data_IF_453918610865
#
_entry.id   IF_453918610865
#
_cell.length_a   1.000
_cell.length_b   1.000
_cell.length_c   1.000
_cell.angle_alpha   90.00
_cell.angle_beta   90.00
_cell.angle_gamma   90.00
#
_symmetry.space_group_name_H-M   'P 1'
#
loop_
_entity.id
_entity.type
_entity.pdbx_description
1 polymer ?
#
# COMPACT_ATOMS: atom_id res chain seq x y z
N UNK A 1 -4.91 -2.82 -38.40
CA UNK A 1 -5.23 -3.95 -37.57
C UNK A 1 -5.03 -4.93 -37.18
N UNK A 2 -4.81 -6.20 -38.40
CA UNK A 2 -3.91 -7.14 -38.38
C UNK A 2 -2.86 -6.82 -38.23
N UNK A 3 -1.63 -6.01 -38.42
CA UNK A 3 -0.27 -6.32 -38.00
C UNK A 3 -0.58 -5.89 -35.96
N UNK A 4 -1.28 -5.50 -35.65
CA UNK A 4 -1.41 -4.75 -34.61
C UNK A 4 -1.85 -6.31 -33.80
N UNK A 5 -2.62 -7.18 -34.55
CA UNK A 5 -2.82 -8.76 -33.87
C UNK A 5 -1.72 -9.93 -33.64
N UNK A 6 -1.17 -9.67 -34.92
CA UNK A 6 -0.06 -10.43 -35.02
C UNK A 6 1.19 -9.79 -34.04
N UNK A 7 1.65 -8.51 -34.16
CA UNK A 7 2.37 -8.15 -32.57
C UNK A 7 1.83 -8.44 -31.31
N UNK A 8 0.59 -8.31 -30.97
CA UNK A 8 0.03 -8.97 -29.92
C UNK A 8 0.62 -10.50 -29.65
N UNK A 9 0.13 -11.13 -30.59
CA UNK A 9 0.13 -12.75 -30.79
C UNK A 9 1.74 -12.87 -30.47
N UNK A 10 2.69 -12.34 -30.88
CA UNK A 10 4.06 -12.39 -30.63
C UNK A 10 4.67 -12.15 -29.42
N UNK A 11 4.16 -11.37 -28.15
CA UNK A 11 3.72 -10.70 -27.08
C UNK A 11 3.30 -12.07 -26.14
N UNK A 12 1.89 -12.12 -26.20
CA UNK A 12 1.37 -13.52 -24.93
C UNK A 12 1.64 -14.22 -26.02
N UNK A 13 2.89 -15.20 -25.86
CA UNK A 13 2.81 -16.60 -25.65
C UNK A 13 3.03 -17.44 -24.60
N UNK A 14 1.85 -18.68 -25.22
CA UNK A 14 1.83 -19.87 -24.05
C UNK A 14 2.60 -19.67 -22.73
N UNK A 15 3.75 -19.98 -23.29
CA UNK A 15 5.10 -20.24 -22.87
C UNK A 15 5.11 -19.61 -21.65
N UNK A 16 5.22 -17.77 -21.66
CA UNK A 16 5.64 -16.85 -21.18
C UNK A 16 4.49 -16.35 -20.52
N UNK A 17 3.26 -16.41 -20.75
CA UNK A 17 2.16 -16.44 -20.00
C UNK A 17 2.41 -17.42 -19.00
N UNK A 18 2.39 -19.13 -19.36
CA UNK A 18 2.41 -20.10 -17.63
C UNK A 18 3.64 -19.35 -16.55
N UNK A 19 4.88 -19.38 -17.34
CA UNK A 19 5.59 -18.66 -16.89
C UNK A 19 5.27 -17.25 -15.92
N UNK A 20 4.67 -16.33 -15.87
CA UNK A 20 4.07 -15.50 -15.90
C UNK A 20 2.89 -16.05 -14.20
N UNK A 21 2.14 -16.91 -14.85
CA UNK A 21 1.17 -17.00 -14.45
C UNK A 21 1.86 -18.37 -12.81
N UNK A 22 2.92 -19.27 -13.20
CA UNK A 22 3.46 -19.55 -12.24
C UNK A 22 4.36 -18.79 -10.91
N UNK A 23 5.01 -18.19 -11.95
CA UNK A 23 5.45 -17.08 -11.01
C UNK A 23 4.93 -16.43 -9.79
N UNK A 24 3.76 -15.75 -10.71
CA UNK A 24 2.62 -14.90 -10.25
C UNK A 24 2.16 -15.81 -8.78
N UNK A 25 1.85 -17.10 -9.05
CA UNK A 25 1.47 -17.52 -7.65
C UNK A 25 1.98 -18.14 -6.62
N UNK A 26 3.42 -18.40 -6.79
CA UNK A 26 4.02 -18.66 -6.07
C UNK A 26 4.83 -16.94 -5.68
N UNK A 27 4.75 -15.94 -6.38
CA UNK A 27 4.48 -14.53 -5.84
C UNK A 27 3.13 -13.74 -4.57
N UNK A 28 2.41 -14.51 -5.50
CA UNK A 28 0.81 -14.21 -4.46
C UNK A 28 0.95 -14.89 -2.81
N UNK A 29 1.27 -16.09 -2.80
CA UNK A 29 1.18 -16.79 -1.69
C UNK A 29 2.67 -16.55 -0.64
N UNK A 30 3.85 -15.94 -1.36
CA UNK A 30 4.53 -15.98 -0.59
C UNK A 30 4.58 -14.15 0.72
N UNK A 31 3.79 -13.02 -0.42
CA UNK A 31 3.91 -12.10 -0.27
C UNK A 31 2.53 -11.41 -0.02
N UNK A 32 1.31 -11.20 -0.74
CA UNK A 32 0.04 -10.76 -0.97
C UNK A 32 -1.15 -11.57 -0.15
N UNK A 33 -0.44 -12.72 0.17
CA UNK A 33 -1.71 -13.41 0.22
C UNK A 33 -1.46 -13.52 1.87
N UNK A 34 -0.68 -13.16 2.67
CA UNK A 34 -1.08 -12.64 3.89
C UNK A 34 -1.73 -11.53 4.54
N UNK A 35 -1.64 -10.74 3.83
CA UNK A 35 -2.47 -9.30 3.68
C UNK A 35 -4.19 -9.53 3.76
N UNK A 36 -4.22 -10.86 2.90
CA UNK A 36 -5.82 -11.42 2.89
C UNK A 36 -6.59 -12.19 3.65
N UNK A 37 -5.08 -13.20 3.96
CA UNK A 37 -5.28 -14.35 5.41
C UNK A 37 -5.12 -13.39 7.12
N UNK A 38 -4.52 -12.51 6.83
CA UNK A 38 -4.39 -11.49 8.05
C UNK A 38 -4.64 -10.43 8.15
N UNK A 39 -5.71 -9.65 6.87
CA UNK A 39 -6.89 -8.51 6.99
C UNK A 39 -6.88 -8.18 8.15
N UNK A 40 -6.33 -7.04 8.74
CA UNK A 40 -6.39 -6.02 9.94
C UNK A 40 -6.05 -7.31 11.18
N UNK A 41 -4.26 -7.41 10.90
CA UNK A 41 -3.64 -8.43 11.84
C UNK A 41 -3.43 -7.88 12.84
N UNK A 42 -4.16 -8.84 13.95
CA UNK A 42 -4.22 -8.96 15.53
C UNK A 42 -5.54 -8.43 15.74
N UNK A 43 -5.41 -8.81 17.05
CA UNK A 43 -7.22 -8.79 18.08
C UNK A 43 -7.39 -7.35 17.92
N UNK A 44 -6.25 -6.65 18.40
CA UNK A 44 -7.14 -5.33 18.26
C UNK A 44 -7.42 -4.52 17.20
N UNK A 45 -6.37 -4.75 15.90
CA UNK A 45 -7.04 -4.30 14.49
C UNK A 45 -8.21 -5.37 14.10
N UNK A 46 -8.58 -5.94 14.62
CA UNK A 46 -9.79 -7.31 13.87
C UNK A 46 -11.22 -6.00 15.33
N UNK A 47 -10.89 -5.83 15.75
CA UNK A 47 -11.61 -5.51 16.77
C UNK A 47 -11.86 -3.69 16.60
N UNK A 48 -10.55 -3.03 16.27
CA UNK A 48 -10.99 -1.93 15.62
C UNK A 48 -11.73 -1.51 14.09
N UNK A 49 -11.52 -2.75 13.32
CA UNK A 49 -12.23 -2.81 11.99
C UNK A 49 -13.64 -3.14 11.84
N UNK A 50 -14.31 -4.42 12.95
CA UNK A 50 -15.14 -4.51 13.00
C UNK A 50 -16.07 -3.30 13.97
N UNK A 51 -15.75 -2.69 15.01
CA UNK A 51 -16.03 -1.61 15.45
C UNK A 51 -16.74 -0.08 14.47
N UNK A 52 -15.38 -0.25 14.22
CA UNK A 52 -15.61 1.12 12.83
C UNK A 52 -16.71 0.93 11.79
N UNK A 53 -16.31 -0.42 11.25
CA UNK A 53 -17.32 -0.64 10.27
C UNK A 53 -18.94 -0.80 10.53
N UNK A 54 -19.15 -1.07 11.63
CA UNK A 54 -20.38 -0.50 12.58
C UNK A 54 -20.84 0.79 12.90
N UNK A 55 -19.98 1.59 13.28
CA UNK A 55 -19.78 2.92 13.76
C UNK A 55 -20.33 4.10 11.71
N UNK A 56 -19.35 3.61 11.02
CA UNK A 56 -19.40 4.17 9.67
C UNK A 56 -20.86 3.80 8.82
N UNK A 57 -21.26 2.59 9.37
CA UNK A 57 -22.48 2.49 8.77
C UNK A 57 -23.94 2.65 9.55
N UNK A 58 -23.75 3.03 11.10
CA UNK A 58 -24.71 3.88 11.65
C UNK A 58 -24.34 5.62 11.62
N UNK A 59 -23.00 5.88 11.73
CA UNK A 59 -23.01 7.44 11.94
C UNK A 59 -22.51 8.26 10.83
N UNK A 60 -21.74 7.13 9.81
CA UNK A 60 -21.52 7.98 8.31
C UNK A 60 -19.63 7.65 8.72
N UNK A 61 -18.80 8.81 8.11
CA UNK A 61 -17.39 8.39 7.85
C UNK A 61 -16.95 8.72 8.63
N UNK A 62 -17.05 10.20 9.82
CA UNK A 62 -17.00 10.91 10.67
C UNK A 62 -17.70 10.88 12.25
N UNK A 63 -17.14 10.97 13.35
CA UNK A 63 -17.59 10.96 14.51
C UNK A 63 -17.73 12.31 15.25
N UNK A 64 -19.18 12.85 14.99
CA UNK A 64 -19.49 13.70 15.75
C UNK A 64 -19.61 13.80 17.19
N UNK A 65 -19.98 14.64 18.10
CA UNK A 65 -20.36 15.06 19.32
C UNK A 65 -21.41 13.76 20.31
N UNK A 66 -22.63 14.39 19.01
CA UNK A 66 -23.60 13.21 19.71
C UNK A 66 -23.36 11.61 19.66
N UNK A 67 -22.64 11.80 18.69
CA UNK A 67 -22.15 10.23 18.80
C UNK A 67 -20.98 9.56 19.44
N UNK A 68 -20.33 10.53 19.74
CA UNK A 68 -19.40 10.31 20.68
C UNK A 68 -20.02 10.09 21.87
N UNK A 69 -21.18 10.64 22.69
CA UNK A 69 -21.60 10.61 23.79
C UNK A 69 -22.01 9.44 24.17
N UNK A 70 -22.51 8.53 22.69
CA UNK A 70 -23.35 7.07 22.43
C UNK A 70 -22.19 6.26 22.92
N UNK A 71 -20.57 6.12 23.13
CA UNK A 71 -19.83 5.06 23.21
C UNK A 71 -19.58 4.64 24.48
N UNK A 72 -20.03 6.03 25.63
CA UNK A 72 -20.08 5.91 26.39
C UNK A 72 -21.14 4.67 27.08
N UNK A 73 -21.94 4.55 26.45
CA UNK A 73 -23.21 3.47 26.47
C UNK A 73 -22.67 2.21 25.92
N UNK A 74 -21.94 2.18 24.96
CA UNK A 74 -21.57 0.86 24.54
C UNK A 74 -20.60 0.46 24.81
N UNK A 75 -19.42 1.46 25.54
CA UNK A 75 -18.37 0.82 26.44
C UNK A 75 -18.82 0.27 27.87
N UNK A 76 -19.76 1.00 28.52
CA UNK A 76 -20.80 0.16 29.60
C UNK A 76 -21.12 -1.26 29.73
N UNK A 77 -21.69 -0.78 28.21
CA UNK A 77 -22.26 -2.96 27.70
C UNK A 77 -21.23 -3.64 27.81
N UNK A 78 -19.78 -3.23 26.74
CA UNK A 78 -18.79 -4.13 26.78
C UNK A 78 -17.97 -4.49 28.28
N UNK A 79 -18.11 -3.53 29.23
CA UNK A 79 -17.39 -4.11 30.64
C UNK A 79 -18.13 -4.78 31.49
N UNK A 80 -19.44 -4.90 30.97
CA UNK A 80 -20.42 -5.75 31.62
C UNK A 80 -20.66 -7.38 31.08
N UNK A 81 -19.91 -7.41 29.55
CA UNK A 81 -19.86 -8.45 29.22
C UNK A 81 -18.30 -9.19 28.98
N UNK A 82 -17.52 -8.31 29.41
CA UNK A 82 -16.14 -8.39 29.74
C UNK A 82 -16.71 -8.98 31.25
N UNK A 83 -17.36 -8.59 31.97
CA UNK A 83 -17.05 -9.35 33.42
C UNK A 83 -17.70 -10.96 33.90
N UNK A 84 -18.65 -10.80 32.85
CA UNK A 84 -19.57 -12.09 32.76
C UNK A 84 -18.09 -13.10 32.17
N UNK A 85 -17.75 -12.79 31.55
CA UNK A 85 -16.78 -13.35 30.27
C UNK A 85 -15.43 -14.16 31.43
N UNK A 86 -14.53 -12.85 31.94
CA UNK A 86 -13.61 -13.38 32.84
C UNK A 86 -14.24 -14.05 33.82
N UNK A 87 -15.22 -13.92 34.49
CA UNK A 87 -15.65 -14.75 35.78
C UNK A 87 -15.75 -16.12 35.12
N UNK A 88 -16.01 -16.48 33.72
CA UNK A 88 -16.07 -18.19 33.20
C UNK A 88 -14.25 -18.87 33.28
N UNK A 89 -13.30 -17.90 33.44
CA UNK A 89 -11.78 -18.17 33.18
C UNK A 89 -11.45 -18.37 34.87
N UNK A 90 -11.17 -19.90 34.97
CA UNK A 90 -11.16 -20.30 36.63
C UNK A 90 -9.61 -19.48 37.02
N UNK A 91 -8.67 -19.79 36.02
CA UNK A 91 -7.10 -18.97 36.74
C UNK A 91 -7.42 -17.46 36.82
N UNK A 92 -7.98 -17.32 36.18
CA UNK A 92 -8.41 -15.28 36.16
C UNK A 92 -9.10 -15.14 37.52
N UNK A 93 -10.23 -16.10 38.02
CA UNK A 93 -10.93 -15.56 39.26
C UNK A 93 -9.93 -16.05 40.30
N UNK A 94 -8.87 -16.97 40.29
CA UNK A 94 -8.31 -17.49 41.10
C UNK A 94 -7.29 -16.35 41.77
N UNK A 95 -6.57 -15.48 40.48
CA UNK A 95 -6.07 -14.18 40.68
C UNK A 95 -6.36 -13.19 41.10
N UNK A 96 -7.81 -13.11 41.34
CA UNK A 96 -8.64 -12.32 41.37
C UNK A 96 -8.74 -11.20 40.48
N UNK A 97 -9.01 -11.53 39.22
CA UNK A 97 -9.13 -10.71 37.99
C UNK A 97 -10.98 -10.89 37.91
N UNK A 98 -11.20 -9.79 38.57
CA UNK A 98 -12.63 -10.05 38.49
C UNK A 98 -13.43 -8.69 37.40
N UNK A 99 -12.78 -7.72 37.04
CA UNK A 99 -12.84 -7.04 35.83
C UNK A 99 -12.13 -6.32 35.11
N UNK A 100 -12.58 -4.96 34.29
CA UNK A 100 -11.36 -4.67 33.67
C UNK A 100 -10.33 -3.68 34.06
N UNK A 101 -10.62 -2.87 35.29
CA UNK A 101 -9.58 -2.26 36.04
C UNK A 101 -8.57 -3.09 37.11
N UNK A 102 -9.10 -4.57 37.34
CA UNK A 102 -8.19 -5.55 37.97
C UNK A 102 -7.25 -6.06 37.15
N UNK A 103 -7.53 -6.12 35.89
CA UNK A 103 -7.14 -6.62 35.08
C UNK A 103 -5.64 -5.77 34.32
N UNK A 104 -6.22 -4.36 34.14
CA UNK A 104 -5.53 -3.54 33.71
C UNK A 104 -4.18 -2.97 35.10
N UNK A 105 -4.60 -3.13 36.41
CA UNK A 105 -3.97 -2.82 37.12
C UNK A 105 -2.37 -3.79 37.46
N UNK A 106 -3.17 -5.34 37.23
CA UNK A 106 -2.78 -6.42 37.14
C UNK A 106 -1.63 -6.78 36.33
N UNK A 107 -1.65 -5.80 34.91
CA UNK A 107 -0.79 -5.64 33.94
C UNK A 107 0.28 -4.78 34.08
N UNK A 108 -0.06 -4.00 34.75
CA UNK A 108 0.79 -2.46 34.82
C UNK A 108 1.72 -3.27 35.99
N UNK A 109 0.95 -3.71 37.35
CA UNK A 109 2.10 -3.51 38.48
C UNK A 109 3.02 -4.98 38.01
N UNK A 110 2.82 -6.39 37.01
CA UNK A 110 3.55 -6.85 36.48
C UNK A 110 4.43 -6.31 35.23
N UNK A 111 4.35 -5.23 34.50
CA UNK A 111 5.18 -4.55 33.50
C UNK A 111 5.96 -4.16 34.26
N UNK A 112 6.15 -3.25 35.70
CA UNK A 112 6.48 -2.57 36.18
C UNK A 112 7.82 -3.37 37.41
N UNK A 113 6.85 -4.27 37.90
CA UNK A 113 7.91 -5.50 37.83
C UNK A 113 8.77 -5.87 37.56
N UNK A 114 8.66 -6.22 35.98
CA UNK A 114 9.30 -7.02 34.88
C UNK A 114 10.67 -5.70 34.82
N UNK A 115 10.16 -4.21 34.47
CA UNK A 115 11.50 -3.59 34.05
C UNK A 115 12.38 -3.49 35.71
N UNK A 116 12.05 -3.39 36.58
CA UNK A 116 12.87 -2.99 37.70
C UNK A 116 14.29 -4.83 37.77
N UNK A 117 13.46 -5.65 37.46
CA UNK A 117 13.88 -6.84 38.32
C UNK A 117 14.77 -7.79 37.21
N UNK A 118 15.36 -7.03 35.64
CA UNK A 118 15.91 -7.65 35.16
C UNK A 118 15.13 -7.96 33.71
N UNK A 119 14.12 -8.48 33.47
CA UNK A 119 13.46 -8.78 32.20
C UNK A 119 13.14 -9.93 31.79
N UNK A 120 13.06 -11.03 32.75
CA UNK A 120 12.85 -11.91 32.92
C UNK A 120 11.07 -12.29 32.52
N UNK A 121 10.72 -12.49 31.67
CA UNK A 121 9.19 -12.55 31.87
C UNK A 121 8.62 -14.04 32.36
N UNK A 122 7.52 -13.91 33.44
CA UNK A 122 6.77 -14.90 33.57
C UNK A 122 5.65 -15.70 32.99
N UNK A 123 6.20 -16.62 32.41
CA UNK A 123 5.37 -17.21 31.58
C UNK A 123 4.00 -17.59 31.35
N UNK A 124 3.70 -17.83 33.04
CA UNK A 124 2.47 -18.21 33.36
C UNK A 124 1.35 -16.85 34.06
N UNK A 125 2.27 -16.07 34.07
CA UNK A 125 1.39 -14.41 33.88
C UNK A 125 1.22 -14.54 32.63
N UNK A 126 1.90 -14.43 31.49
CA UNK A 126 2.02 -14.15 30.15
C UNK A 126 0.58 -14.99 29.69
N UNK A 127 0.77 -16.50 30.13
CA UNK A 127 -0.14 -16.86 29.44
C UNK A 127 -1.87 -16.79 30.41
N UNK A 128 -1.59 -16.33 31.42
CA UNK A 128 -2.66 -16.21 32.13
C UNK A 128 -3.56 -14.61 31.37
N UNK A 129 -3.05 -13.46 30.84
CA UNK A 129 -2.88 -12.82 30.53
C UNK A 129 -3.53 -12.55 28.71
N UNK A 130 -2.94 -13.38 28.19
CA UNK A 130 -3.19 -13.85 26.66
C UNK A 130 -4.77 -14.38 26.98
N UNK A 131 -5.00 -15.34 27.76
CA UNK A 131 -6.00 -16.10 27.73
C UNK A 131 -7.38 -15.20 28.63
N UNK A 132 -6.97 -14.26 28.80
CA UNK A 132 -7.78 -13.16 29.42
C UNK A 132 -8.09 -12.31 28.23
N UNK A 133 -7.46 -11.87 27.22
CA UNK A 133 -7.65 -11.04 25.86
C UNK A 133 -8.11 -11.93 25.18
N UNK A 134 -7.73 -13.23 25.12
CA UNK A 134 -8.48 -13.83 23.68
C UNK A 134 -9.54 -14.62 24.05
N UNK A 135 -9.90 -14.32 25.38
CA UNK A 135 -11.06 -15.16 25.65
C UNK A 135 -12.29 -13.88 26.05
N UNK A 136 -12.05 -12.65 26.38
CA UNK A 136 -12.39 -11.84 26.51
C UNK A 136 -13.04 -10.63 25.78
N UNK A 137 -14.32 -9.21 26.00
CA UNK A 137 -14.04 -8.02 24.91
C UNK A 137 -13.21 -7.20 24.96
N UNK A 138 -11.91 -7.78 26.13
CA UNK A 138 -10.36 -7.27 26.08
C UNK A 138 -10.14 -5.75 25.45
N UNK A 139 -9.82 -6.15 23.43
CA UNK A 139 -9.80 -5.49 22.94
C UNK A 139 -11.05 -4.41 22.43
N UNK A 140 -12.28 -4.95 22.44
CA UNK A 140 -13.19 -3.89 21.76
C UNK A 140 -13.26 -2.26 22.96
N UNK A 141 -12.73 -2.72 24.08
CA UNK A 141 -12.85 -1.90 25.59
C UNK A 141 -11.81 -1.53 25.02
N UNK A 142 -10.68 -1.89 24.92
CA UNK A 142 -9.50 -1.08 24.37
C UNK A 142 -9.22 -0.04 23.08
N UNK A 143 -9.92 -0.41 22.13
CA UNK A 143 -10.50 0.39 21.17
C UNK A 143 -11.91 1.30 21.37
N UNK A 144 -12.34 1.40 22.32
CA UNK A 144 -13.67 2.26 22.54
C UNK A 144 -13.07 3.22 23.26
N UNK A 145 -12.48 2.73 24.45
CA UNK A 145 -11.28 3.53 25.27
C UNK A 145 -10.32 4.65 24.23
N UNK A 146 -9.90 3.85 23.24
CA UNK A 146 -9.03 4.53 22.47
C UNK A 146 -9.60 5.50 21.73
N UNK A 147 -10.91 5.37 21.08
CA UNK A 147 -11.59 6.25 20.22
C UNK A 147 -12.17 7.36 21.14
N UNK A 148 -12.32 7.45 21.82
CA UNK A 148 -12.88 8.36 23.32
C UNK A 148 -12.02 8.79 23.64
N UNK A 149 -10.78 9.14 23.99
CA UNK A 149 -9.78 9.60 24.13
C UNK A 149 -9.20 10.40 23.13
N UNK A 150 -9.07 9.70 22.15
CA UNK A 150 -8.50 10.15 21.35
C UNK A 150 -9.43 11.32 20.47
N UNK A 151 -10.74 11.50 20.46
CA UNK A 151 -11.91 12.02 20.48
C UNK A 151 -12.01 13.24 21.02
N UNK A 152 -11.39 12.95 22.28
CA UNK A 152 -12.07 14.49 23.08
C UNK A 152 -10.63 14.89 23.13
N UNK A 153 -9.19 14.15 23.16
CA UNK A 153 -8.01 15.54 23.06
C UNK A 153 -7.29 15.37 21.84
N UNK A 154 -7.77 15.18 20.80
CA UNK A 154 -7.43 15.12 19.56
C UNK A 154 -7.34 16.52 19.27
N UNK A 155 -7.79 17.89 19.34
CA UNK A 155 -7.68 19.19 19.44
C UNK A 155 -6.09 20.02 20.17
N UNK A 156 -6.07 19.28 21.52
CA UNK A 156 -5.10 19.78 22.19
C UNK A 156 -3.48 18.98 21.60
N UNK A 157 -4.07 17.51 21.47
CA UNK A 157 -2.85 17.00 20.42
C UNK A 157 -2.49 17.58 19.44
N UNK A 158 -2.91 18.08 18.70
CA UNK A 158 -2.59 19.12 17.63
C UNK A 158 -2.02 20.10 17.60
N UNK A 159 -2.77 20.94 18.46
CA UNK A 159 -2.42 22.29 19.13
C UNK A 159 -0.61 21.82 19.13
N UNK A 160 -0.85 20.97 20.63
CA UNK A 160 0.53 20.44 20.79
C UNK A 160 1.77 20.00 19.68
N UNK A 161 1.36 18.81 18.23
CA UNK A 161 1.96 18.93 17.45
C UNK A 161 2.45 20.25 16.89
N UNK A 162 2.01 21.08 16.35
CA UNK A 162 1.91 22.34 15.97
C UNK A 162 3.35 23.20 16.65
N UNK A 163 3.19 23.62 17.87
CA UNK A 163 4.05 24.03 19.29
C UNK A 163 5.30 23.16 18.89
N UNK A 164 5.61 21.84 18.80
CA UNK A 164 6.62 21.02 19.00
C UNK A 164 7.37 20.97 17.61
N UNK A 165 6.65 20.64 16.29
CA UNK A 165 6.80 21.17 14.84
C UNK A 165 7.69 22.49 14.79
N UNK A 166 7.36 23.17 15.46
CA UNK A 166 8.16 25.16 15.13
C UNK A 166 9.23 25.03 16.54
N UNK A 167 9.29 24.27 17.35
CA UNK A 167 10.18 24.34 18.25
C UNK A 167 11.72 23.61 17.63
N UNK A 168 10.56 22.19 17.21
CA UNK A 168 11.76 21.41 15.99
C UNK A 168 12.52 21.97 14.99
N UNK A 169 12.37 23.58 14.44
CA UNK A 169 12.51 23.76 13.20
C UNK A 169 12.10 23.05 12.23
N UNK A 170 11.26 22.77 12.25
CA UNK A 170 10.03 22.04 11.27
C UNK A 170 9.50 22.69 9.48
N UNK A 171 9.53 22.05 8.38
CA UNK A 171 9.48 22.91 7.54
C UNK A 171 8.10 23.58 7.91
N UNK A 172 7.57 25.28 7.49
CA UNK A 172 6.37 26.39 8.00
C UNK A 172 5.40 25.55 6.91
N UNK A 173 5.82 24.70 5.92
CA UNK A 173 4.13 24.22 4.95
C UNK A 173 3.77 23.25 5.67
N UNK A 174 4.59 22.34 6.64
CA UNK A 174 4.18 21.19 7.73
C UNK A 174 3.74 21.37 9.06
N UNK A 175 3.90 22.64 9.36
CA UNK A 175 3.48 23.43 10.72
C UNK A 175 1.97 23.74 10.31
N UNK A 176 2.31 24.99 9.20
CA UNK A 176 0.30 25.00 8.71
C UNK A 176 -0.14 23.69 8.42
N UNK A 177 0.24 23.16 7.57
CA UNK A 177 -0.39 21.42 7.53
C UNK A 177 -1.54 20.89 8.39
N UNK A 178 -0.23 20.98 9.70
CA UNK A 178 -0.94 20.51 11.08
C UNK A 178 -1.97 21.18 11.44
N UNK A 179 -1.89 22.78 11.55
CA UNK A 179 -2.37 23.57 12.00
C UNK A 179 -3.97 23.26 11.51
N UNK A 180 -4.17 23.26 9.83
CA UNK A 180 -5.31 22.76 9.18
C UNK A 180 -5.78 21.89 9.09
N UNK A 181 -5.18 20.62 9.51
CA UNK A 181 -6.03 19.40 9.86
C UNK A 181 -6.10 19.75 11.70
N UNK A 182 -6.16 20.26 11.98
CA UNK A 182 -6.81 20.90 13.73
C UNK A 182 -7.76 21.38 13.78
N UNK A 183 -8.30 21.63 12.43
CA UNK A 183 -9.72 22.45 12.04
C UNK A 183 -10.46 21.64 11.19
N UNK A 184 -10.05 20.58 10.59
CA UNK A 184 -10.54 19.75 9.94
C UNK A 184 -11.70 18.93 9.62
N UNK A 185 -12.98 19.48 9.14
CA UNK A 185 -14.07 18.31 9.18
C UNK A 185 -13.73 17.06 9.33
N UNK A 186 -12.81 16.36 9.19
CA UNK A 186 -12.17 14.93 8.48
C UNK A 186 -11.52 14.35 9.80
N UNK A 187 -10.94 15.26 10.73
CA UNK A 187 -10.40 15.20 12.06
C UNK A 187 -11.31 13.92 12.68
N UNK A 188 -11.93 13.78 12.76
CA UNK A 188 -12.69 12.80 13.66
C UNK A 188 -13.14 11.65 12.79
N UNK A 189 -12.15 11.63 11.20
CA UNK A 189 -13.00 10.45 10.46
C UNK A 189 -12.75 8.81 11.25
N UNK A 190 -12.98 8.00 10.74
CA UNK A 190 -13.40 6.65 11.27
C UNK A 190 -12.41 5.46 10.35
N UNK A 191 -11.62 6.18 9.84
CA UNK A 191 -10.45 4.96 9.29
C UNK A 191 -9.95 4.26 9.95
N UNK A 192 -9.93 3.11 10.11
CA UNK A 192 -8.91 2.35 10.51
C UNK A 192 -7.41 2.49 10.56
N UNK A 193 -6.74 2.42 11.25
CA UNK A 193 -4.98 2.53 10.91
C UNK A 193 -4.79 1.53 10.30
N UNK A 194 -5.39 0.52 10.76
CA UNK A 194 -5.09 -1.18 9.94
C UNK A 194 -5.15 -1.09 8.50
N UNK A 195 -6.40 -0.49 8.28
CA UNK A 195 -6.88 -1.25 7.14
C UNK A 195 -6.21 0.01 6.01
N UNK A 196 -5.76 0.93 6.72
CA UNK A 196 -4.84 1.90 5.54
C UNK A 196 -3.38 1.17 5.34
N UNK A 197 -2.73 0.70 6.56
CA UNK A 197 -1.45 -0.04 6.72
C UNK A 197 -1.46 -0.86 5.96
N UNK A 198 -2.41 -2.08 6.01
CA UNK A 198 -2.77 -3.12 4.47
C UNK A 198 -2.56 -2.65 3.43
N UNK A 199 -3.51 -1.61 3.43
CA UNK A 199 -3.64 -1.29 1.84
C UNK A 199 -2.24 -0.88 1.24
N UNK A 200 -1.32 -0.20 2.08
CA UNK A 200 -0.32 0.29 1.51
C UNK A 200 0.70 -0.61 1.29
N UNK A 201 0.87 -1.67 2.46
CA UNK A 201 1.53 -2.78 2.24
C UNK A 201 1.26 -3.91 1.12
N UNK A 202 0.08 -4.22 0.73
CA UNK A 202 -0.52 -4.84 -0.41
C UNK A 202 -0.29 -4.17 -1.61
N UNK A 203 -0.65 -2.81 -1.98
CA UNK A 203 -0.01 -1.94 -3.15
C UNK A 203 1.57 -1.86 -3.16
N UNK A 204 2.30 -2.18 -2.54
CA UNK A 204 3.90 -2.06 -2.19
C UNK A 204 4.34 -3.64 -2.91
N UNK A 205 3.75 -4.45 -2.41
CA UNK A 205 4.20 -5.74 -2.97
C UNK A 205 3.09 -6.04 -4.52
N UNK A 206 2.20 -5.45 -4.92
CA UNK A 206 1.38 -5.70 -6.40
C UNK A 206 2.24 -4.29 -7.24
N UNK A 207 3.05 -3.38 -6.74
CA UNK A 207 3.85 -2.80 -7.72
C UNK A 207 4.60 -3.34 -8.02
N UNK A 208 5.88 -4.11 -7.09
CA UNK A 208 6.95 -5.04 -7.31
C UNK A 208 6.39 -6.06 -8.29
N UNK A 209 5.24 -6.49 -8.44
CA UNK A 209 4.54 -7.66 -9.33
C UNK A 209 4.29 -7.43 -10.24
N UNK A 210 3.84 -6.21 -10.52
CA UNK A 210 3.77 -5.32 -11.88
C UNK A 210 4.70 -5.05 -12.34
N UNK A 211 5.63 -4.62 -11.92
CA UNK A 211 7.15 -4.20 -12.91
C UNK A 211 7.49 -5.56 -12.97
N UNK A 212 7.79 -6.83 -12.36
CA UNK A 212 8.03 -8.14 -12.45
C UNK A 212 7.41 -8.37 -13.73
N UNK A 213 6.52 -8.27 -13.74
CA UNK A 213 5.64 -9.45 -14.68
C UNK A 213 5.69 -8.79 -16.44
N UNK A 214 5.70 -7.18 -16.12
CA UNK A 214 6.40 -6.38 -17.40
C UNK A 214 7.58 -6.92 -17.60
N UNK A 215 7.78 -6.62 -17.44
CA UNK A 215 10.11 -7.14 -17.36
C UNK A 215 9.53 -8.31 -18.09
N UNK A 216 9.43 -9.29 -17.50
CA UNK A 216 8.81 -10.79 -17.88
C UNK A 216 8.54 -10.75 -19.17
N UNK A 217 7.45 -9.89 -19.73
CA UNK A 217 6.34 -10.51 -21.06
C UNK A 217 7.40 -9.57 -21.77
N UNK A 218 7.99 -8.37 -21.67
CA UNK A 218 8.26 -7.37 -22.66
C UNK A 218 10.42 -7.96 -22.88
N UNK A 219 10.76 -8.46 -22.16
CA UNK A 219 12.10 -8.62 -22.35
C UNK A 219 12.56 -9.41 -23.74
N UNK A 220 11.82 -10.04 -23.73
CA UNK A 220 12.16 -10.86 -25.24
C UNK A 220 11.78 -10.65 -26.20
N UNK A 221 10.86 -9.52 -26.65
CA UNK A 221 9.96 -9.68 -27.95
C UNK A 221 11.18 -8.92 -29.06
N UNK A 222 11.87 -7.70 -28.49
CA UNK A 222 12.64 -7.17 -29.70
C UNK A 222 13.67 -8.19 -30.04
N UNK A 223 14.54 -8.63 -29.28
CA UNK A 223 15.70 -9.29 -28.90
C UNK A 223 15.61 -10.59 -29.93
N UNK A 224 14.52 -11.31 -29.90
CA UNK A 224 14.02 -12.63 -30.11
C UNK A 224 13.85 -12.22 -31.79
N UNK A 225 13.33 -11.29 -32.51
CA UNK A 225 13.04 -10.67 -34.18
C UNK A 225 14.14 -10.54 -34.35
N UNK A 226 15.55 -10.11 -33.60
CA UNK A 226 17.05 -9.98 -34.17
C UNK A 226 17.21 -11.14 -34.05
N UNK A 227 17.26 -11.86 -32.77
CA UNK A 227 18.36 -13.29 -32.77
C UNK A 227 17.60 -14.31 -34.19
N UNK A 228 16.24 -14.24 -34.28
CA UNK A 228 15.68 -15.14 -35.82
C UNK A 228 15.72 -14.25 -37.06
N UNK A 229 16.69 -12.94 -37.32
CA UNK A 229 17.14 -12.58 -38.85
C UNK A 229 15.60 -11.94 -39.22
N UNK A 230 14.65 -11.52 -38.36
CA UNK A 230 13.79 -11.50 -39.35
C UNK A 230 13.09 -9.76 -39.56
N UNK A 231 14.40 -9.09 -39.01
CA UNK A 231 14.31 -7.63 -38.97
C UNK A 231 14.68 -6.97 -40.53
N UNK A 232 15.67 -7.45 -41.09
CA UNK A 232 15.98 -7.17 -42.81
C UNK A 232 14.20 -7.68 -43.26
N UNK A 233 13.56 -8.73 -43.21
CA UNK A 233 12.36 -8.78 -43.58
C UNK A 233 11.85 -8.26 -43.75
N UNK A 234 11.69 -7.53 -42.32
CA UNK A 234 10.59 -6.49 -41.66
C UNK A 234 10.97 -5.34 -42.17
N UNK A 235 11.99 -4.50 -42.56
CA UNK A 235 12.53 -3.67 -43.45
C UNK A 235 12.54 -3.61 -44.86
N UNK A 236 12.65 -4.63 -45.18
CA UNK A 236 12.13 -4.62 -47.17
C UNK A 236 10.33 -4.41 -46.98
N UNK A 237 9.75 -4.96 -45.86
CA UNK A 237 8.19 -4.67 -46.53
C UNK A 237 7.60 -3.54 -46.42
N UNK A 238 6.40 -3.50 -46.90
CA UNK A 238 5.51 -2.26 -47.61
C UNK A 238 5.61 -1.20 -46.57
N UNK A 239 5.43 -1.35 -45.51
CA UNK A 239 5.50 -0.47 -43.72
C UNK A 239 7.06 -0.34 -43.49
N UNK A 240 7.87 -1.19 -44.16
CA UNK A 240 9.33 -0.86 -43.43
C UNK A 240 9.36 -0.63 -42.08
N UNK A 241 10.51 0.16 -41.82
CA UNK A 241 10.46 0.84 -40.85
C UNK A 241 9.34 1.19 -39.73
N UNK A 242 8.63 2.15 -40.19
CA UNK A 242 7.60 1.98 -39.14
C UNK A 242 6.48 0.63 -38.24
N UNK A 243 7.15 -0.71 -38.79
CA UNK A 243 6.73 -1.54 -38.08
C UNK A 243 7.59 -1.39 -36.32
N UNK A 244 8.34 -0.53 -36.19
CA UNK A 244 9.17 -0.27 -34.71
C UNK A 244 8.13 0.47 -33.79
N UNK A 245 7.44 1.68 -34.71
CA UNK A 245 6.84 1.87 -33.81
C UNK A 245 5.54 1.19 -33.67
N UNK A 246 4.76 0.89 -34.49
CA UNK A 246 3.96 -0.41 -33.67
C UNK A 246 4.40 -0.93 -33.06
N UNK A 247 5.33 -1.88 -33.58
CA UNK A 247 6.23 -3.02 -31.86
C UNK A 247 5.97 -2.75 -30.41
N UNK A 248 6.43 -0.92 -30.64
CA UNK A 248 6.45 -0.50 -29.13
C UNK A 248 5.01 -0.15 -28.73
N UNK A 249 4.26 0.59 -29.46
CA UNK A 249 2.49 0.64 -29.30
C UNK A 249 2.37 -0.35 -28.66
N UNK A 250 2.63 -1.44 -29.44
CA UNK A 250 1.89 -2.72 -28.74
C UNK A 250 2.14 -3.13 -27.47
N UNK A 251 3.52 -3.26 -27.49
CA UNK A 251 4.10 -3.81 -26.37
C UNK A 251 3.46 -2.59 -25.16
N UNK A 252 3.78 -1.49 -25.17
CA UNK A 252 3.01 -0.32 -23.64
C UNK A 252 1.34 -1.20 -24.00
N UNK A 253 0.70 -1.23 -24.62
CA UNK A 253 -0.68 -1.69 -24.70
C UNK A 253 -0.43 -2.97 -24.18
N UNK A 254 0.00 -3.80 -24.48
CA UNK A 254 0.14 -5.43 -23.58
C UNK A 254 0.42 -4.84 -21.95
N UNK A 255 1.52 -3.88 -21.60
CA UNK A 255 1.71 -3.29 -20.53
C UNK A 255 0.78 -2.72 -19.73
N UNK A 256 -0.38 -1.89 -19.92
CA UNK A 256 -1.23 -1.55 -19.78
C UNK A 256 -2.81 -2.74 -19.58
N UNK A 257 -2.28 -3.95 -20.74
CA UNK A 257 -3.38 -4.64 -20.67
C UNK A 257 -3.02 -6.05 -18.93
N UNK A 258 -1.70 -5.98 -19.12
CA UNK A 258 -0.95 -6.88 -17.51
C UNK A 258 -1.24 -5.86 -16.43
N UNK A 259 -0.83 -4.89 -16.56
CA UNK A 259 -1.56 -3.88 -15.53
C UNK A 259 -2.70 -4.73 -14.62
N UNK A 260 -4.04 -4.23 -16.22
CA UNK A 260 -5.25 -4.32 -15.50
C UNK A 260 -5.67 -5.69 -14.80
N UNK A 261 -4.81 -6.73 -15.82
CA UNK A 261 -5.45 -8.12 -15.30
C UNK A 261 -4.53 -8.38 -14.23
N UNK A 262 -3.34 -7.97 -13.84
CA UNK A 262 -2.95 -8.57 -12.31
C UNK A 262 -3.85 -7.08 -11.10
N UNK A 263 -3.85 -6.12 -11.60
CA UNK A 263 -4.69 -4.99 -10.43
C UNK A 263 -6.11 -5.58 -10.52
N UNK A 264 -6.74 -6.83 -11.31
CA UNK A 264 -8.10 -7.49 -10.92
C UNK A 264 -8.10 -8.59 -10.46
N UNK A 265 -7.16 -9.41 -10.43
CA UNK A 265 -6.36 -10.52 -10.01
C UNK A 265 -6.08 -10.01 -8.37
N UNK A 266 -5.43 -9.25 -8.11
CA UNK A 266 -5.03 -9.16 -6.57
C UNK A 266 -5.75 -7.91 -6.06
N UNK A 267 -6.42 -7.14 -6.68
CA UNK A 267 -7.28 -5.71 -5.68
C UNK A 267 -8.74 -6.90 -5.42
N UNK A 268 -8.93 -7.52 -6.59
CA UNK A 268 -10.64 -8.06 -5.91
C UNK A 268 -10.55 -8.82 -4.59
N UNK A 269 -9.51 -10.24 -4.34
CA UNK A 269 -9.42 -10.71 -2.99
C UNK A 269 -9.52 -9.52 -2.14
N UNK A 270 -8.57 -8.59 -1.91
CA UNK A 270 -8.14 -7.73 -0.86
C UNK A 270 -9.20 -6.69 -0.92
N UNK A 271 -10.49 -6.34 -1.88
CA UNK A 271 -11.22 -5.13 -1.76
C UNK A 271 -12.27 -6.50 -0.88
N UNK A 272 -12.50 -7.44 -1.05
CA UNK A 272 -13.50 -8.89 -0.60
C UNK A 272 -13.15 -8.58 1.14
N UNK A 273 -12.03 -8.83 1.17
CA UNK A 273 -11.89 -7.95 3.13
C UNK A 273 -12.97 -7.18 3.63
N UNK A 274 -13.21 -6.06 2.59
CA UNK A 274 -14.33 -5.14 3.22
C UNK A 274 -13.87 -3.72 3.07
N UNK A 275 -12.58 -3.38 2.97
CA UNK A 275 -12.04 -2.10 2.68
C UNK A 275 -12.60 -1.11 2.26
N UNK A 276 -13.25 -1.30 1.64
CA UNK A 276 -14.15 0.12 0.79
C UNK A 276 -15.46 0.44 1.75
N UNK A 277 -15.88 -0.11 3.00
CA UNK A 277 -16.34 0.36 3.77
C UNK A 277 -16.33 2.24 4.23
N UNK A 278 -15.26 2.41 4.55
CA UNK A 278 -14.17 2.95 4.58
C UNK A 278 -14.06 4.19 3.57
N UNK A 279 -14.82 4.27 2.14
CA UNK A 279 -13.78 4.79 0.94
C UNK A 279 -14.68 6.61 1.08
N UNK A 280 -15.76 6.85 1.78
CA UNK A 280 -16.07 8.05 2.20
C UNK A 280 -15.23 8.83 3.29
N UNK A 281 -14.42 7.47 3.98
CA UNK A 281 -13.65 8.16 5.67
C UNK A 281 -12.33 9.01 5.13
N UNK A 282 -12.25 10.31 5.87
CA UNK A 282 -10.92 10.81 5.27
C UNK A 282 -9.60 10.36 6.30
N UNK A 283 -8.12 10.40 5.33
CA UNK A 283 -7.26 9.52 5.77
C UNK A 283 -6.69 10.32 7.02
N UNK A 284 -7.10 11.75 7.22
CA UNK A 284 -6.53 12.14 8.59
C UNK A 284 -8.12 11.87 9.92
N UNK A 285 -7.93 11.06 10.45
CA UNK A 285 -8.61 10.50 11.25
C UNK A 285 -7.98 10.34 13.23
N UNK A 286 -8.82 9.94 13.32
CA UNK A 286 -8.66 9.71 15.05
C UNK A 286 -7.30 8.72 15.25
N UNK A 287 -7.37 7.58 14.41
CA UNK A 287 -6.18 6.76 14.64
C UNK A 287 -5.15 7.22 13.57
N UNK A 288 -4.97 7.96 12.51
CA UNK A 288 -3.66 8.81 12.54
C UNK A 288 -3.05 9.51 12.71
N UNK A 289 -1.66 8.82 12.55
CA UNK A 289 -0.31 9.46 12.95
C UNK A 289 0.48 10.34 11.83
N UNK A 290 -0.24 10.02 10.72
CA UNK A 290 0.64 11.01 9.66
C UNK A 290 0.29 12.38 9.59
N UNK A 291 0.67 12.97 8.40
CA UNK A 291 0.30 14.27 7.69
C UNK A 291 -0.28 14.06 6.78
N UNK A 292 -1.10 13.91 5.92
CA UNK A 292 -1.64 14.01 4.56
C UNK A 292 -1.30 15.34 3.80
N UNK A 293 -0.69 15.54 2.77
CA UNK A 293 -0.58 16.79 1.96
C UNK A 293 -2.13 17.61 1.15
N UNK A 294 -3.25 16.18 1.60
CA UNK A 294 -4.28 16.73 1.03
C UNK A 294 -5.43 16.31 1.95
N UNK A 295 -6.47 16.60 1.57
CA UNK A 295 -7.70 16.28 2.40
C UNK A 295 -8.63 15.42 1.53
N UNK A 296 -8.10 14.14 1.59
CA UNK A 296 -8.56 12.84 0.54
C UNK A 296 -9.21 12.13 0.97
N UNK A 297 -10.68 11.32 0.52
CA UNK A 297 -11.24 10.33 1.13
C UNK A 297 -10.11 9.03 1.12
N UNK A 298 -10.51 8.15 1.76
CA UNK A 298 -9.56 6.65 0.94
C UNK A 298 -10.34 6.54 0.20
N UNK A 299 -11.29 6.39 -0.75
CA UNK A 299 -11.42 5.84 -1.60
C UNK A 299 -10.75 6.32 -2.74
N UNK A 300 -10.48 8.46 -2.58
CA UNK A 300 -9.68 8.79 -3.63
C UNK A 300 -8.17 8.22 -3.90
N UNK A 301 -7.72 8.18 -2.32
CA UNK A 301 -6.46 7.60 -2.15
C UNK A 301 -6.10 6.05 -2.66
N UNK A 302 -7.43 5.41 -3.04
CA UNK A 302 -7.49 3.96 -3.45
C UNK A 302 -7.14 4.60 -5.10
N UNK A 303 -7.80 5.25 -5.53
CA UNK A 303 -7.73 5.61 -7.23
C UNK A 303 -6.30 6.29 -7.81
N UNK A 304 -5.79 6.83 -6.75
CA UNK A 304 -4.72 7.37 -6.81
C UNK A 304 -3.65 6.29 -6.80
N UNK A 305 -3.01 5.65 -5.89
CA UNK A 305 -3.00 4.53 -5.93
C UNK A 305 -2.51 3.21 -7.24
N UNK A 306 -3.71 3.64 -7.48
CA UNK A 306 -4.41 3.00 -8.98
C UNK A 306 -3.52 3.80 -10.40
N UNK A 307 -3.79 4.81 -10.37
CA UNK A 307 -2.53 6.28 -11.27
C UNK A 307 -1.23 5.78 -10.94
N UNK A 308 -0.61 6.06 -10.09
CA UNK A 308 0.77 6.05 -9.29
C UNK A 308 1.16 4.52 -10.38
N UNK A 309 0.34 3.35 -9.77
CA UNK A 309 0.87 1.80 -10.44
C UNK A 309 0.88 2.00 -11.71
N UNK A 310 0.00 2.42 -12.25
CA UNK A 310 -0.37 2.45 -13.78
C UNK A 310 0.68 3.43 -14.51
N UNK A 311 1.03 4.39 -14.12
CA UNK A 311 2.53 4.92 -14.01
C UNK A 311 3.79 4.33 -14.65
N UNK A 312 4.05 3.95 -12.96
CA UNK A 312 4.79 3.35 -12.69
C UNK A 312 5.54 1.89 -14.19
N UNK A 313 4.22 1.04 -13.94
CA UNK A 313 3.90 0.05 -15.15
C UNK A 313 4.50 0.69 -16.63
N UNK A 314 3.98 1.47 -16.55
CA UNK A 314 3.97 1.96 -18.40
C UNK A 314 5.40 2.72 -18.07
N UNK A 315 5.82 3.08 -17.05
CA UNK A 315 7.52 3.60 -17.14
C UNK A 315 8.48 2.79 -17.46
N UNK A 316 7.72 1.58 -16.78
CA UNK A 316 8.67 0.19 -16.40
C UNK A 316 8.93 0.19 -18.26
N UNK A 317 7.86 -0.42 -18.87
CA UNK A 317 7.54 -0.62 -19.93
C UNK A 317 8.26 -0.38 -21.05
N UNK A 318 8.28 0.81 -21.27
CA UNK A 318 9.13 2.05 -21.71
C UNK A 318 10.16 1.62 -22.03
N UNK A 319 10.75 1.31 -20.52
CA UNK A 319 12.58 1.63 -20.53
C UNK A 319 12.65 -0.24 -20.90
N UNK A 320 11.55 -1.17 -20.47
CA UNK A 320 12.06 -2.54 -20.39
C UNK A 320 12.06 -2.78 -22.46
N UNK A 321 11.10 -1.93 -23.19
CA UNK A 321 10.99 -2.24 -24.90
C UNK A 321 12.59 -1.78 -25.56
N UNK A 322 12.87 -0.45 -24.58
CA UNK A 322 13.89 0.74 -25.07
C UNK A 322 15.10 -0.59 -24.83
N UNK A 323 15.84 -1.05 -23.57
CA UNK A 323 16.76 -1.93 -23.33
C UNK A 323 16.37 -3.41 -24.42
N UNK A 324 15.49 -3.86 -24.44
CA UNK A 324 15.06 -4.91 -25.34
C UNK A 324 15.32 -4.77 -26.82
N UNK A 325 15.36 -3.35 -27.34
CA UNK A 325 15.92 -3.03 -28.86
C UNK A 325 17.58 -2.84 -28.99
N UNK A 326 17.85 -2.68 -27.79
CA UNK A 326 19.32 -2.51 -27.63
C UNK A 326 20.28 -3.88 -27.48
N UNK A 327 19.48 -4.59 -26.84
CA UNK A 327 20.35 -5.88 -26.85
C UNK A 327 20.68 -7.09 -27.89
N UNK A 328 21.99 -7.61 -27.94
CA UNK A 328 22.20 -8.54 -29.17
C UNK A 328 21.75 -9.73 -28.73
N UNK A 329 21.68 -10.21 -27.28
CA UNK A 329 21.52 -11.51 -26.98
C UNK A 329 20.78 -11.52 -25.44
N UNK A 330 19.92 -12.84 -25.33
CA UNK A 330 18.78 -12.92 -24.00
C UNK A 330 20.09 -12.74 -22.65
N UNK A 331 20.98 -12.99 -22.90
CA UNK A 331 21.88 -13.07 -21.41
C UNK A 331 22.35 -11.63 -21.43
N UNK A 332 22.53 -10.56 -22.41
CA UNK A 332 22.53 -9.27 -22.18
C UNK A 332 21.34 -8.70 -21.99
N UNK A 333 19.79 -9.00 -22.44
CA UNK A 333 19.00 -8.62 -21.85
C UNK A 333 18.43 -8.78 -20.59
N UNK A 334 18.60 -9.98 -20.10
CA UNK A 334 18.91 -10.31 -18.40
C UNK A 334 19.73 -9.55 -17.76
N UNK A 335 20.96 -9.05 -18.32
CA UNK A 335 21.56 -8.80 -17.27
C UNK A 335 21.23 -7.01 -16.95
N UNK A 336 20.35 -6.66 -18.16
CA UNK A 336 19.81 -4.74 -18.06
C UNK A 336 18.05 -5.39 -17.29
N UNK A 337 18.01 -6.34 -17.62
CA UNK A 337 16.85 -6.10 -17.03
C UNK A 337 16.40 -6.56 -15.73
N UNK A 338 17.28 -7.09 -14.78
CA UNK A 338 17.56 -7.02 -13.74
C UNK A 338 17.87 -6.47 -13.05
N UNK A 339 18.58 -5.21 -12.81
CA UNK A 339 18.61 -4.37 -12.44
C UNK A 339 17.56 -2.83 -12.73
N UNK A 340 17.27 -3.12 -13.84
CA UNK A 340 15.95 -2.09 -14.36
C UNK A 340 14.58 -2.70 -12.89
N UNK A 341 14.56 -4.16 -12.76
CA UNK A 341 13.47 -4.33 -12.18
C UNK A 341 13.54 -3.95 -10.38
N UNK A 342 14.52 -4.17 -10.20
CA UNK A 342 15.46 -3.75 -8.74
C UNK A 342 15.35 -2.49 -8.16
N UNK A 343 15.49 -1.64 -9.14
CA UNK A 343 15.70 -0.06 -9.50
C UNK A 343 14.14 0.62 -9.40
N UNK A 344 13.30 -0.16 -10.65
CA UNK A 344 12.28 0.80 -10.66
C UNK A 344 10.98 -0.41 -10.18
N UNK A 345 11.06 -1.68 -9.50
CA UNK A 345 10.20 -3.02 -8.96
C UNK A 345 10.35 -2.38 -7.54
N UNK A 346 11.44 -3.31 -7.45
CA UNK A 346 11.77 -2.75 -5.63
C UNK A 346 12.39 -1.81 -4.99
N UNK A 347 13.02 -0.71 -5.62
CA UNK A 347 12.88 0.11 -4.57
C UNK A 347 12.02 1.22 -4.99
N UNK A 348 12.14 1.92 -6.07
CA UNK A 348 11.13 3.00 -6.89
C UNK A 348 9.73 2.37 -6.32
N UNK A 349 9.29 1.29 -6.77
CA UNK A 349 7.96 0.96 -6.56
C UNK A 349 7.58 0.99 -5.06
N UNK A 350 8.62 0.09 -4.21
CA UNK A 350 7.99 0.41 -2.38
C UNK A 350 7.95 1.78 -1.74
N UNK A 351 9.26 2.62 -2.74
CA UNK A 351 9.20 4.12 -2.29
C UNK A 351 7.72 4.83 -2.48
N UNK A 352 7.21 4.74 -3.71
CA UNK A 352 6.09 5.03 -4.43
C UNK A 352 4.85 4.90 -3.38
N UNK A 353 4.84 3.76 -3.43
CA UNK A 353 3.85 3.25 -2.50
C UNK A 353 3.94 3.16 -0.92
N UNK A 354 5.13 3.56 -0.43
CA UNK A 354 5.08 3.34 1.23
C UNK A 354 4.38 4.79 1.59
N UNK A 355 3.49 5.12 2.35
CA UNK A 355 2.52 6.43 2.58
C UNK A 355 2.86 7.30 1.66
N UNK A 356 2.64 7.23 0.55
CA UNK A 356 2.18 8.64 -0.71
C UNK A 356 1.48 9.74 0.03
N UNK A 357 1.85 10.56 -0.27
CA UNK A 357 1.02 11.92 -0.55
C UNK A 357 0.97 12.50 1.02
N UNK A 358 2.23 11.84 1.95
CA UNK A 358 2.03 12.90 3.34
C UNK A 358 3.78 13.50 3.36
N UNK A 359 3.77 13.88 4.17
CA UNK A 359 4.88 14.53 4.86
C UNK A 359 6.04 13.30 5.50
N UNK A 360 7.04 13.72 4.39
CA UNK A 360 8.47 12.14 4.50
C UNK A 360 9.45 12.95 4.27
N UNK A 361 10.45 12.86 5.23
CA UNK A 361 11.99 12.79 4.79
C UNK A 361 12.82 12.22 4.26
N UNK A 362 14.06 12.24 3.64
CA UNK A 362 15.14 11.60 3.20
C UNK A 362 16.55 11.57 4.77
N UNK A 363 16.20 9.63 4.89
CA UNK A 363 17.01 9.49 6.06
C UNK A 363 17.47 9.81 7.13
N UNK A 364 18.05 10.69 7.77
CA UNK A 364 18.63 10.81 8.99
C UNK A 364 17.24 12.34 9.34
N UNK A 365 16.49 12.85 8.60
CA UNK A 365 15.43 13.90 8.72
C UNK A 365 16.01 15.21 8.62
N UNK A 366 17.41 15.27 7.68
CA UNK A 366 17.52 16.93 7.17
C UNK A 366 16.87 17.28 5.74
N UNK A 367 16.39 16.24 5.26
CA UNK A 367 15.79 17.00 3.71
C UNK A 367 14.40 16.26 3.70
N UNK A 368 13.45 17.29 3.98
CA UNK A 368 12.31 17.42 3.73
C UNK A 368 11.95 17.43 2.16
N UNK A 369 10.72 16.02 1.84
CA UNK A 369 10.08 16.12 0.06
C UNK A 369 9.41 16.64 0.13
N UNK A 370 9.68 17.56 -0.96
CA UNK A 370 8.46 18.10 -1.50
C UNK A 370 6.94 17.62 -1.52
N UNK A 371 6.22 18.40 -1.56
CA UNK A 371 4.58 18.11 -1.68
C UNK A 371 4.59 17.14 -3.25
N UNK A 372 3.76 16.05 -3.48
CA UNK A 372 3.51 15.66 -4.06
C UNK A 372 4.80 15.33 -5.02
N UNK A 373 6.20 14.78 -4.27
CA UNK A 373 7.35 14.33 -5.30
C UNK A 373 7.14 12.90 -5.68
N UNK A 374 5.94 12.21 -5.16
CA UNK A 374 5.60 10.78 -5.96
C UNK A 374 4.73 10.63 -7.28
N UNK A 375 4.23 11.71 -7.16
CA UNK A 375 3.14 12.03 -8.53
C UNK A 375 4.50 12.53 -9.56
N UNK A 376 5.15 13.48 -9.47
CA UNK A 376 6.10 13.93 -9.90
C UNK A 376 7.43 12.90 -10.39
N UNK A 377 7.98 12.28 -9.60
CA UNK A 377 8.69 10.99 -9.56
C UNK A 377 8.01 9.76 -10.72
N UNK A 378 6.53 9.50 -10.35
CA UNK A 378 5.85 8.13 -11.43
C UNK A 378 5.87 8.90 -13.21
N UNK A 379 5.36 10.17 -12.93
CA UNK A 379 5.47 11.28 -14.10
C UNK A 379 6.98 11.53 -14.81
N UNK A 380 7.77 11.64 -13.79
CA UNK A 380 9.10 11.65 -14.69
C UNK A 380 9.92 10.45 -14.90
N UNK A 381 9.74 9.00 -14.80
CA UNK A 381 9.72 7.92 -14.88
C UNK A 381 8.79 7.20 -16.26
N UNK A 382 8.01 7.39 -16.44
CA UNK A 382 6.63 7.20 -16.92
C UNK A 382 6.96 8.39 -18.57
N UNK A 383 7.65 9.47 -18.72
CA UNK A 383 7.80 10.52 -19.63
C UNK A 383 8.96 10.05 -20.21
N UNK A 384 10.62 9.42 -19.18
CA UNK A 384 11.27 9.06 -19.39
C UNK A 384 10.87 7.56 -20.45
N UNK A 385 10.67 6.64 -20.32
CA UNK A 385 9.60 5.50 -21.08
C UNK A 385 9.43 5.55 -22.23
N UNK A 386 8.45 6.61 -22.06
CA UNK A 386 7.75 7.12 -23.27
C UNK A 386 8.87 7.70 -24.25
N UNK A 387 9.79 8.47 -24.09
CA UNK A 387 10.97 9.44 -24.76
C UNK A 387 11.89 8.85 -25.15
N UNK A 388 11.80 7.72 -24.68
CA UNK A 388 12.99 6.35 -24.86
C UNK A 388 12.40 6.10 -26.33
N UNK A 389 11.24 5.16 -26.34
CA UNK A 389 10.20 4.67 -27.03
C UNK A 389 10.22 5.34 -28.71
N UNK A 390 9.87 7.01 -28.38
CA UNK A 390 9.83 8.14 -29.18
C UNK A 390 11.35 7.97 -29.86
N UNK A 391 12.34 8.16 -29.29
CA UNK A 391 13.82 8.88 -29.90
C UNK A 391 14.17 7.49 -30.63
N UNK A 392 14.28 6.19 -29.44
CA UNK A 392 14.34 4.71 -30.26
C UNK A 392 13.36 5.13 -32.04
N UNK A 393 12.42 5.17 -32.19
CA UNK A 393 11.44 5.39 -33.49
C UNK A 393 12.60 6.22 -34.39
N UNK A 394 12.22 7.58 -33.99
CA UNK A 394 12.99 8.86 -34.44
C UNK A 394 14.60 8.34 -35.54
N UNK A 395 15.31 7.78 -34.07
CA UNK A 395 16.91 7.21 -34.50
C UNK A 395 16.90 6.41 -36.00
N UNK A 396 15.79 4.98 -35.30
CA UNK A 396 16.12 4.40 -36.87
C UNK A 396 15.41 4.62 -37.86
N UNK A 397 14.27 5.43 -38.06
CA UNK A 397 14.30 6.56 -39.28
C UNK A 397 15.16 6.99 -39.85
N UNK A 398 16.17 7.36 -39.08
CA UNK A 398 16.79 8.67 -39.56
C UNK A 398 18.67 7.57 -40.09
N UNK A 399 18.81 6.49 -39.51
CA UNK A 399 19.89 6.05 -40.01
C UNK A 399 20.34 4.77 -41.05
N UNK A 400 19.15 5.10 -41.91
CA UNK A 400 18.25 4.48 -43.24
C UNK A 400 18.81 5.19 -44.77
N UNK A 401 18.71 6.68 -44.35
CA UNK A 401 18.94 7.81 -44.94
C UNK A 401 20.33 7.88 -45.58
N UNK A 402 21.56 6.80 -44.59
CA UNK A 402 22.98 6.99 -44.91
C UNK A 402 23.41 5.69 -45.72
#
# INVERSE_FOLDING_TARGET
MELLKWELRKIWRPGILAAILLLGAVYYWMFPQFYIEYFCNGPYAEAQFTLASDWVARYGPTLEQAERAELDGQLAEELDVFAQQIAAIPEAVTAGLTDYEAVLSFRENYLDGTQEHGGEADMDVEALLYRVYSGTSWYRIEVLTDVMEAYDTQAERRTQAVSNRREAGQPEAMVRREAELASSEMAHSLLPSSVKHSTQEYSKDLAVWCVLSIVLLLSPTLVRDRLRGTRPMQWASRRGRAILSTQMGTALLSALMLTIVNLTIYAVPFLAQGPLRFAACGLDGIWEWGIPWFDWSYGTYLLVLVGLLLALSLGAAGLTVFLSQYSGSYIAMLLKAVPLFVAVGAVLGTWLLDMPFTFRNLGSGAVWLPRGIEAVTAGVLLALGLSLCILSCRQQKRRELL
#
